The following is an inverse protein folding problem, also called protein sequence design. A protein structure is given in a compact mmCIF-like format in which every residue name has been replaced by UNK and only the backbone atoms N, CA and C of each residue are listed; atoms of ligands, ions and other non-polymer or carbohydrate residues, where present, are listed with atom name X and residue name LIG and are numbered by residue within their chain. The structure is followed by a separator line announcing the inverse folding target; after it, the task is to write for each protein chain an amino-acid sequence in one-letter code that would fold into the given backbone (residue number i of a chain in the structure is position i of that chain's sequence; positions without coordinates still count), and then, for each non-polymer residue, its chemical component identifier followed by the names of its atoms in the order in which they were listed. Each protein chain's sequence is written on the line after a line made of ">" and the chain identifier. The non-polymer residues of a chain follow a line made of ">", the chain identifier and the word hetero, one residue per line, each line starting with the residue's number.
data_IF_189769336550
#
_entry.id   IF_189769336550
#
_cell.length_a   1.000
_cell.length_b   1.000
_cell.length_c   1.000
_cell.angle_alpha   90.00
_cell.angle_beta   90.00
_cell.angle_gamma   90.00
#
_symmetry.space_group_name_H-M   'P 1'
#
loop_
_entity.id
_entity.type
_entity.pdbx_description
1 polymer ?
#
# COMPACT_ATOMS: atom_id res chain seq x y z
N UNK A 1 16.05 2.69 -5.53
CA UNK A 1 15.93 1.36 -5.74
C UNK A 1 16.60 0.87 -4.75
N UNK A 2 16.07 0.11 -3.91
CA UNK A 2 16.31 -0.73 -2.83
C UNK A 2 16.81 -2.81 -3.05
N UNK A 3 17.69 -2.76 -2.80
CA UNK A 3 18.07 -4.53 -2.75
C UNK A 3 16.75 -5.01 -1.43
N UNK A 4 16.66 -5.96 -2.54
CA UNK A 4 15.51 -6.41 -1.23
C UNK A 4 16.11 -7.77 -0.56
N UNK A 5 15.77 -8.41 0.69
CA UNK A 5 16.38 -8.83 1.38
C UNK A 5 15.55 -9.30 2.59
N UNK A 6 14.79 -10.44 3.08
CA UNK A 6 14.30 -10.75 4.12
C UNK A 6 14.76 -11.92 4.67
N UNK A 7 15.37 -12.48 5.37
CA UNK A 7 15.87 -13.80 5.88
C UNK A 7 14.68 -14.36 6.73
N UNK A 8 14.17 -13.36 7.43
CA UNK A 8 12.86 -13.64 8.91
C UNK A 8 11.99 -12.50 8.79
N UNK A 9 11.18 -13.51 9.68
CA UNK A 9 10.00 -12.08 10.11
C UNK A 9 9.87 -11.41 11.70
N UNK A 10 11.20 -12.08 12.21
CA UNK A 10 11.29 -11.78 13.71
C UNK A 10 12.97 -10.69 14.00
N UNK A 11 13.72 -10.83 12.77
CA UNK A 11 14.71 -9.52 12.82
C UNK A 11 14.26 -8.19 12.75
N UNK A 12 14.97 -7.43 13.38
CA UNK A 12 14.78 -6.20 13.38
C UNK A 12 14.28 -5.24 12.03
N UNK A 13 13.24 -4.57 11.48
CA UNK A 13 12.83 -4.11 10.45
C UNK A 13 13.96 -3.34 9.79
N UNK A 14 14.08 -2.74 8.94
CA UNK A 14 15.39 -2.11 8.09
C UNK A 14 14.59 -1.18 7.20
N UNK A 15 13.81 -1.58 6.41
CA UNK A 15 12.94 -0.82 5.13
C UNK A 15 11.48 -1.70 5.07
N UNK A 16 10.75 -0.43 4.38
CA UNK A 16 9.54 -1.00 4.27
C UNK A 16 8.96 -0.03 3.27
N UNK A 17 7.95 -0.74 2.51
CA UNK A 17 6.96 0.30 1.56
C UNK A 17 5.78 0.29 2.11
N UNK A 18 5.65 1.53 2.44
CA UNK A 18 3.84 1.78 3.07
C UNK A 18 3.61 2.77 2.09
N UNK A 19 2.09 1.92 1.60
CA UNK A 19 1.14 2.64 1.16
C UNK A 19 0.66 3.93 0.83
N UNK A 20 0.36 4.65 0.11
CA UNK A 20 0.01 5.95 -0.29
C UNK A 20 -1.49 6.37 -0.57
N UNK A 21 -2.03 6.95 -0.24
CA UNK A 21 -3.54 7.58 0.70
C UNK A 21 -3.32 9.26 -0.52
N UNK A 22 -2.59 9.95 -1.01
CA UNK A 22 -2.49 10.81 -2.00
C UNK A 22 -3.43 10.51 -3.55
N UNK A 23 -4.33 11.22 -3.53
CA UNK A 23 -4.76 10.98 -4.72
C UNK A 23 -5.98 9.31 -5.11
N UNK A 24 -6.07 9.07 -3.82
CA UNK A 24 -7.00 7.45 -3.71
C UNK A 24 -8.30 7.67 -4.82
N UNK A 25 -8.64 8.83 -5.01
CA UNK A 25 -9.64 8.95 -5.65
C UNK A 25 -11.26 9.72 -4.47
N UNK A 26 -12.25 8.98 -5.37
CA UNK A 26 -13.38 9.73 -4.69
C UNK A 26 -14.45 7.82 -4.03
N UNK A 27 -14.73 7.88 -3.04
CA UNK A 27 -15.41 6.29 -2.91
C UNK A 27 -16.27 5.51 -3.61
N UNK A 28 -15.81 4.40 -4.35
CA UNK A 28 -16.53 3.92 -5.32
C UNK A 28 -18.00 3.68 -5.24
N UNK A 29 -18.33 3.70 -6.40
CA UNK A 29 -19.87 3.96 -6.59
C UNK A 29 -19.97 2.24 -6.16
N UNK A 30 -21.76 1.68 -5.87
CA UNK A 30 -22.26 0.63 -4.90
C UNK A 30 -22.04 -0.33 -5.67
N UNK A 31 -22.17 -0.20 -6.94
CA UNK A 31 -21.97 -1.48 -8.65
C UNK A 31 -20.77 -1.41 -8.87
N UNK A 32 -19.40 -0.93 -8.68
CA UNK A 32 -18.12 -1.00 -8.94
C UNK A 32 -17.35 -1.59 -7.93
N UNK A 33 -17.78 -1.72 -6.77
CA UNK A 33 -17.36 -2.22 -5.45
C UNK A 33 -17.51 -3.94 -5.32
N UNK A 34 -16.25 -4.45 -5.51
CA UNK A 34 -15.61 -5.71 -5.32
C UNK A 34 -15.96 -6.65 -4.42
N UNK A 35 -15.58 -5.93 -2.90
CA UNK A 35 -15.63 -6.66 -1.94
C UNK A 35 -16.86 -6.72 -0.79
N UNK A 36 -16.71 -7.55 0.04
CA UNK A 36 -18.25 -6.82 0.82
C UNK A 36 -18.20 -6.02 1.76
N UNK A 37 -17.11 -5.79 2.28
CA UNK A 37 -16.18 -4.73 3.21
C UNK A 37 -16.49 -3.26 2.84
N UNK A 38 -16.07 -3.13 1.67
CA UNK A 38 -16.17 -1.61 1.23
C UNK A 38 -17.33 -1.65 0.70
N UNK A 39 -18.46 -2.35 0.22
CA UNK A 39 -20.04 -2.46 0.06
C UNK A 39 -20.45 -1.99 1.45
N UNK A 40 -20.12 -2.62 2.36
CA UNK A 40 -20.62 -2.23 3.71
C UNK A 40 -20.51 -0.54 4.43
N UNK A 41 -19.33 -0.36 4.05
CA UNK A 41 -18.68 1.25 4.70
C UNK A 41 -19.52 2.19 3.83
N UNK A 42 -19.58 1.78 2.09
CA UNK A 42 -20.27 2.93 1.57
C UNK A 42 -21.75 2.92 1.42
N UNK A 43 -22.74 1.89 1.83
CA UNK A 43 -24.20 1.69 1.98
C UNK A 43 -24.36 1.86 3.41
N UNK A 44 -22.98 2.72 4.51
CA UNK A 44 -23.71 2.99 6.08
C UNK A 44 -22.76 4.91 5.86
N UNK A 45 -22.23 4.69 4.36
CA UNK A 45 -21.57 6.33 4.71
C UNK A 45 -20.51 6.20 5.39
N UNK A 46 -19.39 5.34 6.08
CA UNK A 46 -18.94 4.76 6.79
C UNK A 46 -17.34 4.55 6.03
N UNK A 47 -17.56 5.01 5.11
CA UNK A 47 -16.19 4.77 3.91
C UNK A 47 -15.20 5.89 4.62
N UNK A 48 -14.06 5.47 4.09
CA UNK A 48 -13.13 6.30 4.94
C UNK A 48 -12.31 7.54 4.00
N UNK A 49 -12.45 8.79 4.44
CA UNK A 49 -11.85 10.02 3.58
C UNK A 49 -10.43 9.38 3.25
N UNK A 50 -10.10 10.64 2.44
CA UNK A 50 -8.69 10.72 1.78
C UNK A 50 -7.97 11.30 3.10
N UNK A 51 -8.65 12.28 3.68
CA UNK A 51 -7.89 13.17 4.31
C UNK A 51 -7.35 12.15 6.00
N UNK A 52 -8.24 11.44 5.69
CA UNK A 52 -8.19 10.87 7.52
C UNK A 52 -7.25 9.85 7.31
N UNK A 53 -7.49 9.02 6.23
CA UNK A 53 -6.08 7.52 5.44
C UNK A 53 -4.73 8.25 5.50
N UNK A 54 -4.67 9.04 5.09
CA UNK A 54 -3.18 10.08 4.66
C UNK A 54 -2.84 10.68 6.31
N UNK A 55 -3.62 11.24 7.30
CA UNK A 55 -3.45 11.12 8.63
C UNK A 55 -2.95 9.92 9.35
N UNK A 56 -4.02 8.93 9.00
CA UNK A 56 -3.42 7.68 9.52
C UNK A 56 -2.09 7.19 9.13
N UNK A 57 -1.70 7.12 7.69
CA UNK A 57 -0.32 6.59 7.15
C UNK A 57 0.50 7.52 8.08
N UNK A 58 0.62 8.89 7.99
CA UNK A 58 1.35 9.87 8.30
C UNK A 58 1.78 9.37 9.82
N UNK A 59 0.61 9.39 10.69
CA UNK A 59 1.28 8.71 12.01
C UNK A 59 1.68 7.50 11.93
N UNK A 60 1.64 6.36 11.12
CA UNK A 60 2.24 5.21 10.81
C UNK A 60 3.51 5.45 10.34
N UNK A 61 3.88 6.22 9.93
CA UNK A 61 5.40 6.78 8.94
C UNK A 61 5.92 6.80 10.15
N UNK A 62 5.50 8.14 10.93
CA UNK A 62 6.17 8.97 12.07
C UNK A 62 6.50 7.80 13.12
N UNK A 63 6.14 6.97 13.35
CA UNK A 63 6.34 5.54 14.26
C UNK A 63 7.01 4.97 13.90
N UNK A 64 7.06 4.50 12.38
CA UNK A 64 8.58 3.86 11.21
C UNK A 64 9.64 4.26 11.38
N UNK A 65 9.40 5.80 11.50
CA UNK A 65 10.85 6.72 11.37
C UNK A 65 11.42 6.79 12.61
N UNK A 66 10.34 6.69 13.85
CA UNK A 66 11.04 7.03 15.47
C UNK A 66 11.64 5.63 15.65
N UNK A 67 11.32 4.13 15.15
CA UNK A 67 12.68 2.83 15.08
C UNK A 67 13.58 2.90 13.91
N UNK A 68 13.71 4.00 13.54
CA UNK A 68 14.48 3.69 12.48
C UNK A 68 14.49 3.16 11.26
N UNK A 69 13.42 3.02 10.91
CA UNK A 69 12.78 2.12 9.84
C UNK A 69 12.92 2.62 8.77
N UNK A 70 13.61 2.31 7.55
CA UNK A 70 13.76 3.36 5.75
C UNK A 70 12.48 2.97 5.41
N UNK A 71 11.79 4.23 5.31
CA UNK A 71 10.42 4.00 5.03
C UNK A 71 10.15 4.58 3.57
N UNK A 72 9.72 3.77 2.74
CA UNK A 72 9.52 4.29 0.95
C UNK A 72 8.53 4.17 0.61
N UNK A 73 7.77 5.35 -0.15
CA UNK A 73 6.73 5.46 -0.39
C UNK A 73 6.40 4.59 -2.20
N UNK A 74 5.65 4.23 -2.42
CA UNK A 74 4.98 4.07 -4.11
C UNK A 74 4.87 5.87 -4.37
N UNK A 75 4.86 5.34 -6.14
CA UNK A 75 4.75 7.19 -7.11
C UNK A 75 3.30 7.14 -6.88
N UNK A 76 3.22 8.54 -6.89
CA UNK A 76 1.82 8.66 -6.97
C UNK A 76 1.20 8.62 -8.07
N UNK A 77 -0.09 7.37 -8.01
CA UNK A 77 -0.27 7.67 -9.54
C UNK A 77 -2.27 8.12 -9.24
N UNK A 78 -2.69 8.93 -10.17
CA UNK A 78 -3.92 9.44 -9.88
C UNK A 78 -5.12 9.30 -10.39
N UNK A 79 -6.18 9.12 -9.36
CA UNK A 79 -7.30 8.18 -8.68
C UNK A 79 -7.01 6.99 -8.69
N UNK A 80 -6.15 6.57 -7.96
CA UNK A 80 -5.90 5.19 -7.65
C UNK A 80 -5.61 4.90 -6.53
N UNK A 81 -6.52 4.13 -5.75
CA UNK A 81 -5.80 3.76 -4.41
C UNK A 81 -4.77 2.82 -4.36
N UNK A 82 -3.84 3.40 -3.42
CA UNK A 82 -2.36 2.60 -3.25
C UNK A 82 -2.51 2.59 -1.80
N UNK A 83 -3.12 2.61 -0.90
CA UNK A 83 -2.85 2.49 0.47
C UNK A 83 -2.35 0.87 1.11
N UNK A 84 -2.87 -0.12 0.30
CA UNK A 84 -2.44 -1.51 0.74
C UNK A 84 -1.22 -2.08 -0.16
N UNK A 85 -0.26 -1.43 0.05
CA UNK A 85 0.75 -1.74 -0.75
C UNK A 85 1.32 -3.24 -0.60
N UNK A 86 1.16 -3.75 0.61
CA UNK A 86 1.27 -5.03 1.27
C UNK A 86 0.51 -6.02 0.27
N UNK A 87 -0.61 -6.19 -0.20
CA UNK A 87 -1.00 -6.90 -1.16
C UNK A 87 -0.41 -7.00 -2.35
N UNK A 88 0.33 -6.09 -3.11
CA UNK A 88 1.29 -6.59 -4.49
C UNK A 88 2.95 -7.25 -4.13
N UNK A 89 3.00 -7.93 -3.42
CA UNK A 89 3.64 -8.95 -3.03
C UNK A 89 4.54 -8.64 -2.21
N UNK A 90 5.30 -9.67 -1.78
CA UNK A 90 6.11 -9.97 -0.90
C UNK A 90 7.85 -10.03 -1.16
N UNK A 91 8.58 -10.39 0.13
CA UNK A 91 9.76 -10.78 -0.51
C UNK A 91 10.42 -12.05 0.39
N UNK A 92 11.39 -12.97 -0.10
CA UNK A 92 11.81 -13.83 0.76
C UNK A 92 13.02 -14.44 0.27
N UNK A 93 14.36 -14.08 0.77
CA UNK A 93 15.69 -13.86 0.88
C UNK A 93 15.78 -12.91 -0.10
N UNK A 94 16.35 -12.81 -1.53
CA UNK A 94 16.74 -11.85 -1.80
C UNK A 94 15.65 -11.74 -3.51
N UNK A 95 14.69 -12.46 -3.36
CA UNK A 95 13.27 -12.66 -4.01
C UNK A 95 12.44 -12.15 -3.82
N UNK A 96 11.84 -10.79 -4.56
CA UNK A 96 10.65 -10.26 -4.97
C UNK A 96 9.57 -11.35 -5.38
N UNK A 97 8.54 -11.46 -4.36
CA UNK A 97 7.08 -12.48 -5.48
C UNK A 97 5.80 -11.38 -5.87
N UNK A 98 5.56 -11.00 -6.85
CA UNK A 98 4.61 -10.25 -7.22
C UNK A 98 3.26 -10.98 -7.44
N UNK A 99 2.62 -10.32 -6.50
CA UNK A 99 1.13 -11.02 -6.59
C UNK A 99 0.50 -11.39 -7.75
N UNK A 100 -0.45 -12.42 -7.32
CA UNK A 100 -1.65 -12.64 -8.43
C UNK A 100 -2.60 -11.49 -8.20
N UNK A 101 -2.66 -10.06 -8.95
CA UNK A 101 -3.86 -9.07 -8.17
C UNK A 101 -4.52 -9.01 -9.21
N UNK A 102 -6.00 -8.79 -8.44
CA UNK A 102 -6.90 -8.28 -9.46
C UNK A 102 -6.76 -7.88 -10.22
N UNK A 103 -7.80 -7.94 -11.69
CA UNK A 103 -7.39 -6.46 -12.64
C UNK A 103 -7.59 -4.91 -12.31
N UNK A 104 -8.33 -4.75 -11.57
CA UNK A 104 -9.11 -3.82 -10.93
C UNK A 104 -7.59 -2.72 -10.26
N UNK A 105 -6.60 -3.74 -9.77
CA UNK A 105 -5.11 -3.32 -8.69
C UNK A 105 -3.84 -3.30 -10.07
N UNK A 106 -4.23 -3.63 -10.79
CA UNK A 106 -3.00 -4.00 -11.86
C UNK A 106 -2.15 -2.70 -11.79
N UNK A 107 -2.63 -1.78 -11.76
CA UNK A 107 -1.73 0.16 -11.90
C UNK A 107 -1.23 0.11 -10.37
N UNK A 108 -1.50 -0.23 -9.62
CA UNK A 108 -0.56 0.35 -8.30
C UNK A 108 0.98 -0.82 -8.41
N UNK A 109 0.60 -2.09 -9.49
CA UNK A 109 2.10 -2.60 -9.41
C UNK A 109 3.32 -1.27 -9.94
N UNK A 110 3.02 -0.80 -10.87
CA UNK A 110 4.10 0.23 -10.96
C UNK A 110 4.32 1.22 -10.31
N UNK A 111 3.98 1.83 -9.48
CA UNK A 111 4.27 2.71 -8.24
C UNK A 111 5.30 1.86 -7.27
N UNK A 112 5.40 0.80 -7.08
CA UNK A 112 5.59 -0.54 -6.24
C UNK A 112 7.32 -0.88 -6.69
N UNK A 113 6.96 -1.16 -7.96
CA UNK A 113 8.24 -2.09 -8.61
C UNK A 113 9.24 -0.87 -9.10
N UNK A 114 8.91 0.09 -9.25
CA UNK A 114 9.57 1.08 -9.59
C UNK A 114 10.75 1.88 -8.15
N UNK A 115 10.50 0.90 -7.15
CA UNK A 115 11.53 1.58 -5.79
C UNK A 115 11.89 0.29 -5.63
N UNK A 116 12.18 -1.02 -6.27
CA UNK A 116 12.68 -2.56 -6.12
C UNK A 116 13.56 -2.82 -7.20
N UNK A 117 14.80 -2.88 -6.90
CA UNK A 117 16.05 -3.16 -8.13
C UNK A 117 15.94 -4.68 -8.07
N UNK A 118 15.10 -5.01 -9.21
CA UNK A 118 15.41 -6.22 -10.00
C UNK A 118 16.68 -6.61 -10.49
#
# INVERSE_FOLDING_TARGET
>A
MIEVKVDNEYSALKSVILGLAEDMGDPPKVFDVYDPRSLYHIKNNSYPSEVDVKKDLESFYRILVKHNVDVLRPDNIKNCNQVFARDLGFTISNIFFQSNIVPNREEELVGVLSLIHI
#
